data_IF_171400944628
#
_entry.id   IF_171400944628
#
_cell.length_a   1.000
_cell.length_b   1.000
_cell.length_c   1.000
_cell.angle_alpha   90.00
_cell.angle_beta   90.00
_cell.angle_gamma   90.00
#
_symmetry.space_group_name_H-M   'P 1'
#
loop_
_entity.id
_entity.type
_entity.pdbx_description
1 polymer ?
#
# COMPACT_ATOMS: atom_id res chain seq x y z
N UNK A 1 -12.09 -18.65 2.93
CA UNK A 1 -12.62 -17.88 1.92
C UNK A 1 -11.69 -17.74 0.84
N UNK A 2 -10.33 -18.31 0.94
CA UNK A 2 -9.54 -18.50 -0.32
C UNK A 2 -9.81 -19.52 -0.57
N UNK A 3 -10.01 -21.35 -0.57
CA UNK A 3 -10.37 -22.26 -1.11
C UNK A 3 -11.65 -22.30 -1.99
N UNK A 4 -12.67 -21.59 -1.87
CA UNK A 4 -13.76 -21.16 -2.69
C UNK A 4 -13.37 -20.47 -3.66
N UNK A 5 -12.66 -19.46 -3.69
CA UNK A 5 -12.18 -18.55 -4.95
C UNK A 5 -10.71 -19.08 -5.36
N UNK A 6 -10.03 -20.12 -4.66
CA UNK A 6 -8.60 -20.46 -5.69
C UNK A 6 -8.62 -20.65 -7.40
N UNK A 7 -9.59 -21.05 -7.77
CA UNK A 7 -9.90 -21.54 -9.11
C UNK A 7 -10.22 -19.82 -10.23
N UNK A 8 -10.72 -19.19 -9.55
CA UNK A 8 -10.67 -17.43 -9.93
C UNK A 8 -9.43 -17.07 -10.23
N UNK A 9 -8.59 -17.01 -8.85
CA UNK A 9 -7.05 -16.43 -9.00
C UNK A 9 -6.37 -17.19 -9.71
N UNK A 10 -6.55 -18.33 -10.08
CA UNK A 10 -5.63 -19.51 -11.01
C UNK A 10 -6.05 -18.86 -12.63
N UNK A 11 -7.44 -18.87 -12.77
CA UNK A 11 -8.17 -18.14 -13.80
C UNK A 11 -7.86 -17.12 -14.45
N UNK A 12 -7.24 -15.72 -13.40
CA UNK A 12 -7.29 -14.49 -13.49
C UNK A 12 -6.65 -14.04 -14.77
N UNK A 13 -5.60 -14.34 -15.34
CA UNK A 13 -4.53 -14.07 -15.92
C UNK A 13 -3.83 -12.95 -15.38
N UNK A 14 -3.54 -12.60 -14.34
CA UNK A 14 -2.53 -12.02 -13.54
C UNK A 14 -1.09 -12.01 -14.05
N UNK A 15 -0.20 -11.67 -14.32
CA UNK A 15 1.13 -11.73 -14.70
C UNK A 15 1.91 -12.02 -13.16
N UNK A 16 1.33 -11.18 -12.10
CA UNK A 16 2.02 -11.16 -10.69
C UNK A 16 0.60 -10.98 -9.33
N UNK A 17 1.23 -11.26 -8.37
CA UNK A 17 0.45 -10.93 -6.79
C UNK A 17 1.22 -10.41 -6.10
N UNK A 18 0.39 -9.34 -5.22
CA UNK A 18 0.68 -8.89 -4.02
C UNK A 18 -0.15 -9.40 -3.06
N UNK A 19 0.70 -9.74 -1.55
CA UNK A 19 0.66 -10.29 -0.95
C UNK A 19 0.54 -9.60 0.05
N UNK A 20 -0.23 -9.86 1.54
CA UNK A 20 -0.56 -8.67 2.27
C UNK A 20 -0.50 -9.57 3.81
N UNK A 21 -0.46 -10.74 4.00
CA UNK A 21 -0.10 -11.43 4.93
C UNK A 21 0.19 -13.05 4.74
N UNK A 22 0.71 -13.01 6.23
CA UNK A 22 1.16 -14.47 6.18
C UNK A 22 0.67 -15.76 5.76
N UNK A 23 -0.48 -15.67 5.48
CA UNK A 23 -1.54 -16.64 5.49
C UNK A 23 -1.77 -16.48 4.16
N UNK A 24 -1.65 -15.41 3.14
CA UNK A 24 -1.84 -15.01 1.81
C UNK A 24 -0.53 -15.68 1.26
N UNK A 25 0.60 -16.19 2.07
CA UNK A 25 1.61 -16.29 1.59
C UNK A 25 1.66 -17.89 1.61
N UNK A 26 1.20 -18.79 3.01
CA UNK A 26 0.82 -19.82 2.36
C UNK A 26 0.48 -20.68 1.73
N UNK A 27 -1.10 -19.72 1.38
CA UNK A 27 -1.44 -19.86 0.58
C UNK A 27 -1.40 -20.03 -0.94
N UNK A 28 -0.66 -19.25 -1.24
CA UNK A 28 0.52 -19.32 -2.55
C UNK A 28 1.39 -20.52 -2.81
N UNK A 29 1.74 -20.96 -1.79
CA UNK A 29 2.77 -22.11 -1.74
C UNK A 29 2.40 -23.51 -1.51
N UNK A 30 0.95 -23.11 -0.44
CA UNK A 30 0.13 -24.72 -0.83
C UNK A 30 -0.81 -25.29 -1.90
N UNK A 31 -1.24 -23.91 -2.83
CA UNK A 31 -1.56 -24.05 -4.27
C UNK A 31 -0.56 -24.16 -5.59
N UNK A 32 0.54 -23.57 -5.31
CA UNK A 32 1.80 -23.56 -6.23
C UNK A 32 1.31 -22.55 -7.25
N UNK A 33 0.72 -21.47 -6.90
CA UNK A 33 0.46 -20.27 -7.51
C UNK A 33 2.05 -19.51 -7.63
N UNK A 34 2.79 -19.74 -6.81
CA UNK A 34 4.61 -19.34 -7.19
C UNK A 34 5.03 -19.59 -8.76
N UNK A 35 4.70 -21.17 -8.98
CA UNK A 35 5.07 -21.37 -10.22
C UNK A 35 4.17 -20.65 -11.49
N UNK A 36 2.65 -20.69 -11.20
CA UNK A 36 2.16 -19.64 -12.06
C UNK A 36 2.20 -18.53 -12.69
N UNK A 37 2.42 -17.99 -11.49
CA UNK A 37 2.74 -16.29 -11.28
C UNK A 37 4.40 -15.60 -11.82
N UNK A 38 5.12 -17.37 -12.31
CA UNK A 38 6.65 -17.25 -12.29
C UNK A 38 7.33 -16.43 -11.52
N UNK A 39 7.37 -16.54 -10.10
CA UNK A 39 7.83 -16.16 -9.23
C UNK A 39 7.89 -14.57 -8.98
N UNK A 40 6.68 -13.71 -9.60
CA UNK A 40 6.14 -12.44 -9.69
C UNK A 40 5.42 -11.96 -8.62
N UNK A 41 6.06 -12.49 -7.25
CA UNK A 41 5.01 -12.30 -5.99
C UNK A 41 5.71 -11.03 -4.97
N UNK A 42 5.19 -9.89 -5.04
CA UNK A 42 5.58 -8.79 -4.00
C UNK A 42 5.42 -9.10 -2.91
N UNK A 43 5.99 -9.31 -2.34
CA UNK A 43 5.48 -8.92 -0.09
C UNK A 43 5.15 -7.17 -0.11
N UNK A 44 3.84 -7.29 0.58
CA UNK A 44 3.49 -5.54 0.14
C UNK A 44 4.04 -5.05 2.10
N UNK A 45 3.82 -3.70 1.96
CA UNK A 45 4.02 -3.33 3.10
C UNK A 45 3.98 -3.88 4.48
N UNK A 46 2.81 -4.28 4.62
CA UNK A 46 2.07 -4.99 5.75
C UNK A 46 3.00 -6.37 6.31
N UNK A 47 3.71 -6.48 5.09
CA UNK A 47 4.74 -8.11 5.45
C UNK A 47 5.23 -7.38 6.32
N UNK A 48 5.85 -6.08 6.82
CA UNK A 48 6.68 -5.56 8.05
C UNK A 48 8.15 -5.84 7.36
N UNK A 49 9.07 -5.69 6.38
CA UNK A 49 10.39 -5.86 6.17
C UNK A 49 11.05 -4.89 6.66
N UNK A 50 11.34 -4.33 7.93
CA UNK A 50 11.87 -3.66 8.26
C UNK A 50 13.54 -3.48 8.48
N UNK A 51 14.13 -4.80 8.35
CA UNK A 51 15.52 -4.92 8.25
C UNK A 51 15.79 -6.53 7.43
N UNK A 52 17.21 -6.15 7.62
CA UNK A 52 17.73 -7.68 6.47
C UNK A 52 17.35 -8.79 6.84
N UNK A 53 17.31 -9.52 8.06
CA UNK A 53 16.98 -10.65 8.25
C UNK A 53 15.18 -10.97 7.98
N UNK A 54 14.50 -10.42 8.20
CA UNK A 54 12.98 -10.22 7.65
C UNK A 54 13.08 -10.26 6.38
N UNK A 55 14.00 -9.99 5.52
CA UNK A 55 13.64 -9.78 4.23
C UNK A 55 14.59 -11.22 3.54
N UNK A 56 15.71 -11.61 3.80
CA UNK A 56 16.37 -12.78 4.15
C UNK A 56 15.06 -14.01 4.38
N UNK A 57 14.39 -13.98 5.44
CA UNK A 57 13.63 -14.74 5.77
C UNK A 57 12.38 -14.89 4.79
N UNK A 58 12.06 -13.81 3.88
CA UNK A 58 11.03 -13.91 2.68
C UNK A 58 11.97 -14.80 2.19
N UNK A 59 13.14 -14.19 1.40
CA UNK A 59 13.82 -14.77 0.34
C UNK A 59 14.13 -16.62 0.30
N UNK A 60 14.32 -16.92 1.93
CA UNK A 60 13.88 -18.34 2.09
C UNK A 60 12.87 -19.04 1.77
N UNK A 61 11.14 -17.76 1.49
CA UNK A 61 10.18 -19.01 1.39
C UNK A 61 10.03 -18.43 0.04
N UNK A 62 10.75 -17.88 -0.99
CA UNK A 62 10.89 -17.95 -2.34
C UNK A 62 10.66 -15.91 -2.74
N UNK A 63 10.19 -15.44 -1.68
CA UNK A 63 9.58 -13.97 -1.73
C UNK A 63 10.89 -13.12 -2.35
N UNK A 64 11.17 -12.59 -3.68
CA UNK A 64 12.38 -11.42 -3.43
C UNK A 64 11.73 -9.87 -3.77
N UNK A 65 10.47 -9.86 -3.96
CA UNK A 65 9.79 -8.38 -4.58
C UNK A 65 9.31 -7.64 -3.65
N UNK A 66 9.94 -6.58 -2.84
CA UNK A 66 9.27 -6.40 -1.69
C UNK A 66 8.17 -4.49 -1.54
N UNK A 67 7.34 -4.38 -0.86
CA UNK A 67 7.16 -3.03 -1.00
C UNK A 67 7.12 -2.94 0.15
N UNK A 68 8.30 -1.59 0.70
CA UNK A 68 9.22 -1.14 1.85
C UNK A 68 8.46 -0.52 2.78
N UNK A 69 8.32 -0.94 3.89
CA UNK A 69 7.41 -0.19 5.10
C UNK A 69 7.21 1.16 4.82
N UNK A 70 5.70 1.77 5.43
CA UNK A 70 5.70 2.99 5.30
C UNK A 70 6.01 3.11 6.79
N UNK A 71 6.02 2.27 7.74
CA UNK A 71 7.07 3.37 9.15
C UNK A 71 8.50 3.24 9.47
N UNK A 72 9.02 3.31 8.47
CA UNK A 72 10.38 3.25 8.23
C UNK A 72 11.06 4.69 7.44
N UNK A 73 11.43 5.57 8.57
CA UNK A 73 12.22 6.92 8.14
C UNK A 73 13.56 6.39 6.94
N UNK A 74 13.48 8.05 6.55
CA UNK A 74 14.68 8.23 4.58
C UNK A 74 15.99 7.41 5.57
N UNK A 75 16.03 7.51 7.01
CA UNK A 75 17.62 7.22 7.51
C UNK A 75 17.71 5.61 7.42
N UNK A 76 16.16 5.00 8.07
CA UNK A 76 16.19 3.58 8.31
C UNK A 76 16.39 2.87 7.36
N UNK A 77 15.27 3.47 5.56
CA UNK A 77 15.33 3.11 4.28
C UNK A 77 16.69 2.78 3.58
N UNK A 78 17.40 3.94 3.80
CA UNK A 78 19.16 3.81 3.40
C UNK A 78 19.98 2.86 3.88
N UNK A 79 19.33 2.74 5.30
CA UNK A 79 20.41 1.69 5.53
C UNK A 79 19.69 0.67 5.39
N UNK A 80 18.64 -0.07 5.50
CA UNK A 80 17.97 -1.13 4.94
C UNK A 80 18.76 -1.57 3.74
N UNK A 81 18.00 -0.48 2.52
CA UNK A 81 18.48 -0.96 1.17
C UNK A 81 20.03 -1.30 1.26
N UNK A 82 20.65 -0.54 1.89
CA UNK A 82 22.46 -1.09 1.96
C UNK A 82 22.63 -1.79 2.30
N UNK A 83 21.92 -2.82 2.91
CA UNK A 83 22.46 -4.03 3.63
C UNK A 83 21.88 -5.18 2.72
N UNK A 84 20.83 -5.00 1.87
CA UNK A 84 20.34 -5.73 1.09
C UNK A 84 21.09 -5.49 -0.51
N UNK A 85 22.04 -4.84 -0.82
CA UNK A 85 22.40 -4.41 -1.85
C UNK A 85 23.51 -5.60 -2.47
N UNK A 86 23.29 -5.59 -3.60
CA UNK A 86 23.33 -6.95 -4.46
C UNK A 86 23.29 -7.99 -4.58
N UNK A 87 21.99 -8.52 -3.74
CA UNK A 87 21.08 -9.55 -3.32
C UNK A 87 20.34 -9.03 -4.43
N UNK A 88 19.61 -10.09 -5.39
CA UNK A 88 18.69 -10.02 -6.82
C UNK A 88 17.61 -9.85 -5.97
N UNK A 89 17.34 -8.83 -5.23
CA UNK A 89 15.95 -8.22 -4.51
C UNK A 89 15.35 -7.28 -5.52
N UNK A 90 14.38 -6.85 -5.82
CA UNK A 90 13.53 -5.97 -6.28
C UNK A 90 12.53 -5.39 -4.71
N UNK A 91 13.26 -3.52 -4.80
CA UNK A 91 12.36 -3.06 -4.36
C UNK A 91 11.39 -2.16 -4.76
N UNK A 92 9.84 -1.49 -3.92
CA UNK A 92 9.37 -0.37 -4.14
C UNK A 92 8.83 0.10 -3.12
N UNK A 93 8.86 1.41 -3.32
CA UNK A 93 7.89 2.26 -2.07
C UNK A 93 6.62 2.95 -2.77
N UNK A 94 5.70 3.26 -1.69
CA UNK A 94 4.59 3.61 -2.00
C UNK A 94 5.02 5.31 -1.87
N UNK A 95 4.86 5.94 -2.72
CA UNK A 95 5.28 7.50 -3.31
C UNK A 95 3.67 8.55 -3.08
N UNK A 96 2.48 7.73 -3.33
CA UNK A 96 1.29 8.72 -2.77
C UNK A 96 0.45 7.21 -2.78
N UNK A 97 -0.67 7.89 -1.50
CA UNK A 97 -2.17 7.24 -1.47
C UNK A 97 -2.32 7.47 0.10
N UNK A 98 -3.88 7.24 0.18
CA UNK A 98 -4.34 7.44 1.74
C UNK A 98 -4.12 6.05 2.12
N UNK A 99 -2.94 6.10 3.24
CA UNK A 99 -2.84 4.73 4.31
C UNK A 99 -3.69 4.66 5.17
N UNK A 100 -4.21 3.48 5.12
CA UNK A 100 -5.11 2.80 6.09
C UNK A 100 -5.04 2.97 7.58
N UNK A 101 -5.49 3.93 8.49
CA UNK A 101 -5.60 4.03 9.50
C UNK A 101 -6.10 2.69 10.65
N UNK A 102 -7.06 1.97 10.44
CA UNK A 102 -7.72 0.94 10.68
C UNK A 102 -8.66 0.23 10.22
N UNK A 103 -8.47 -1.27 10.46
CA UNK A 103 -9.20 -2.53 10.16
C UNK A 103 -10.78 -2.11 10.80
N UNK A 104 -12.09 -2.18 11.07
CA UNK A 104 -12.88 -2.65 11.98
C UNK A 104 -14.16 -3.32 11.41
N UNK A 105 -14.32 -4.41 12.44
CA UNK A 105 -15.69 -5.18 12.09
C UNK A 105 -17.19 -4.87 12.66
N UNK A 106 -16.74 -3.49 12.88
CA UNK A 106 -18.38 -2.83 13.42
C UNK A 106 -18.79 -1.96 12.23
N UNK A 107 -20.45 -2.23 11.68
CA UNK A 107 -20.66 -1.48 10.08
C UNK A 107 -20.87 -0.44 10.75
N UNK A 108 -20.22 0.49 10.06
CA UNK A 108 -20.88 2.01 10.22
C UNK A 108 -21.92 2.74 9.90
N UNK A 109 -22.78 1.82 8.89
CA UNK A 109 -23.61 2.21 8.45
C UNK A 109 -25.22 1.99 9.39
N UNK A 110 -24.57 0.36 10.29
CA UNK A 110 -26.03 0.09 11.13
C UNK A 110 -25.56 0.69 12.32
N UNK A 111 -24.72 1.91 12.88
CA UNK A 111 -24.85 2.93 13.44
C UNK A 111 -25.71 3.56 13.24
N UNK A 112 -25.41 4.51 12.22
CA UNK A 112 -26.05 5.80 11.94
C UNK A 112 -27.51 5.47 11.11
N UNK A 113 -28.39 4.04 10.56
CA UNK A 113 -29.30 4.44 10.56
C UNK A 113 -29.44 3.01 10.91
N UNK A 114 -30.46 2.31 11.48
CA UNK A 114 -31.03 0.92 11.54
C UNK A 114 -31.95 0.11 10.62
N UNK A 115 -32.13 0.89 9.31
CA UNK A 115 -33.18 1.14 8.76
C UNK A 115 -32.18 0.58 7.01
N UNK A 116 -31.04 0.58 7.48
CA UNK A 116 -30.21 0.93 5.68
C UNK A 116 -30.08 -0.78 5.62
N UNK A 117 -30.59 -0.79 4.55
CA UNK A 117 -30.59 -2.94 4.19
C UNK A 117 -28.57 -2.78 3.96
N UNK A 118 -28.22 -3.74 4.36
CA UNK A 118 -26.71 -4.17 4.40
C UNK A 118 -26.68 -4.65 2.91
N UNK A 119 -25.38 -4.41 2.64
CA UNK A 119 -24.48 -4.81 1.30
C UNK A 119 -24.69 -3.60 0.62
N UNK A 120 -24.45 -2.70 1.18
CA UNK A 120 -24.31 -1.12 -0.01
C UNK A 120 -23.10 -0.76 0.51
N UNK A 121 -21.69 -1.52 -0.43
CA UNK A 121 -20.64 -0.65 -0.35
C UNK A 121 -20.44 0.84 -0.89
N UNK A 122 -19.36 1.19 -0.38
CA UNK A 122 -19.35 2.56 -0.55
C UNK A 122 -18.30 3.51 -0.33
N UNK A 123 -18.15 4.50 -0.01
CA UNK A 123 -17.18 5.38 0.68
C UNK A 123 -18.12 6.44 1.63
N UNK A 124 -17.82 6.28 3.26
CA UNK A 124 -18.55 7.13 3.52
C UNK A 124 -17.27 8.40 4.70
N UNK A 125 -17.79 9.36 4.55
CA UNK A 125 -17.07 10.22 5.65
C UNK A 125 -17.28 10.42 7.31
N UNK A 126 -16.25 9.70 8.08
CA UNK A 126 -16.65 9.97 9.83
C UNK A 126 -15.62 11.35 10.06
N UNK A 127 -16.40 11.76 10.42
CA UNK A 127 -15.56 13.16 11.83
C UNK A 127 -14.76 12.83 12.92
N UNK A 128 -13.61 12.87 13.17
CA UNK A 128 -13.35 12.82 14.29
C UNK A 128 -13.44 14.22 15.68
N UNK A 129 -13.10 13.81 16.68
CA UNK A 129 -12.68 14.70 17.78
C UNK A 129 -12.40 16.24 17.42
N UNK A 130 -11.27 15.89 16.51
CA UNK A 130 -10.33 17.33 16.31
C UNK A 130 -11.14 18.16 14.79
N UNK A 131 -12.74 17.23 14.29
CA UNK A 131 -13.15 17.57 13.60
C UNK A 131 -12.52 17.83 11.94
N UNK A 132 -11.56 16.85 11.81
CA UNK A 132 -10.97 16.13 10.86
C UNK A 132 -11.79 14.95 9.64
N UNK A 133 -12.12 15.01 8.63
CA UNK A 133 -12.58 14.21 7.77
C UNK A 133 -12.03 13.01 7.51
N UNK A 134 -12.39 11.54 7.88
CA UNK A 134 -11.48 10.65 7.86
C UNK A 134 -12.39 9.94 6.45
N UNK A 135 -12.08 9.12 5.58
CA UNK A 135 -12.69 8.58 4.26
C UNK A 135 -12.78 6.64 4.69
N UNK A 136 -14.33 6.13 4.96
CA UNK A 136 -14.21 4.97 5.71
C UNK A 136 -14.91 4.16 4.48
N UNK A 137 -14.35 3.45 4.03
CA UNK A 137 -15.06 2.02 2.39
C UNK A 137 -15.18 0.90 3.64
N UNK A 138 -16.72 0.64 2.98
CA UNK A 138 -17.34 -0.86 3.69
C UNK A 138 -17.41 -1.67 2.81
N UNK A 139 -16.71 -2.46 3.72
CA UNK A 139 -16.06 -3.54 2.37
C UNK A 139 -17.67 -4.82 2.93
N UNK A 140 -18.90 -4.72 2.31
CA UNK A 140 -19.86 -5.29 2.75
C UNK A 140 -19.96 -6.56 3.07
N UNK A 141 -18.63 -7.67 1.81
CA UNK A 141 -18.96 -8.76 1.27
C UNK A 141 -18.89 -9.49 2.28
N UNK A 142 -17.96 -9.24 3.49
CA UNK A 142 -16.73 -9.80 4.21
C UNK A 142 -17.19 -8.89 5.76
N UNK A 143 -18.31 -8.07 6.10
CA UNK A 143 -18.71 -7.33 6.95
C UNK A 143 -17.57 -6.12 8.06
N UNK A 144 -16.32 -5.78 7.13
CA UNK A 144 -15.18 -4.95 7.33
C UNK A 144 -15.55 -3.68 7.48
N UNK A 145 -14.69 -2.67 7.32
CA UNK A 145 -14.61 -1.46 7.33
C UNK A 145 -12.71 -0.73 6.86
N UNK A 146 -12.34 -0.37 5.82
CA UNK A 146 -11.00 0.37 5.97
C UNK A 146 -11.15 1.79 6.36
N UNK A 147 -10.50 2.38 7.42
CA UNK A 147 -10.82 3.63 7.26
C UNK A 147 -9.00 4.44 7.00
N UNK A 148 -9.60 5.35 6.06
CA UNK A 148 -8.11 5.89 5.53
C UNK A 148 -8.27 7.09 6.60
N UNK A 149 -6.72 7.97 6.67
CA UNK A 149 -6.26 8.74 7.34
C UNK A 149 -6.77 10.20 6.31
N UNK A 150 -6.76 10.89 6.86
CA UNK A 150 -7.58 12.04 6.51
C UNK A 150 -7.13 13.11 5.11
N UNK A 151 -6.10 12.60 5.14
CA UNK A 151 -5.17 12.80 3.54
C UNK A 151 -4.24 12.24 3.31
N UNK A 152 -3.75 12.14 1.90
CA UNK A 152 -2.76 11.33 1.33
C UNK A 152 -1.27 11.51 1.81
N UNK A 153 -0.78 10.17 1.94
CA UNK A 153 0.83 10.69 2.09
C UNK A 153 1.66 11.05 0.72
N UNK A 154 2.11 11.68 0.48
CA UNK A 154 2.84 12.04 -0.79
C UNK A 154 4.41 12.44 -0.60
N UNK A 155 5.15 11.43 -1.59
CA UNK A 155 6.24 11.60 -1.62
C UNK A 155 6.81 11.57 -3.01
N UNK A 156 5.73 12.42 -4.08
CA UNK A 156 6.41 12.22 -4.94
C UNK A 156 7.79 13.44 -4.93
N UNK A 157 7.88 14.23 -4.33
CA UNK A 157 9.26 15.25 -4.63
C UNK A 157 10.43 14.30 -4.21
N UNK A 158 10.21 13.48 -3.40
CA UNK A 158 11.65 12.40 -3.12
C UNK A 158 11.95 11.37 -3.92
N UNK A 159 11.28 11.76 -5.13
CA UNK A 159 11.52 10.54 -6.15
C UNK A 159 13.25 10.32 -6.52
N UNK A 160 13.50 11.29 -6.91
CA UNK A 160 15.34 11.40 -6.74
C UNK A 160 15.94 10.91 -5.66
N UNK A 161 15.67 11.22 -4.49
CA UNK A 161 16.08 10.86 -2.97
C UNK A 161 16.26 8.93 -3.08
N UNK A 162 14.99 8.47 -3.30
CA UNK A 162 14.49 7.07 -3.04
C UNK A 162 15.59 6.62 -4.57
N UNK A 163 15.68 6.66 -5.67
CA UNK A 163 16.07 6.52 -6.69
C UNK A 163 17.73 6.34 -6.48
N UNK A 164 18.24 7.34 -5.65
CA UNK A 164 19.80 7.41 -4.80
C UNK A 164 19.97 6.68 -3.97
N UNK A 165 19.18 6.24 -2.91
CA UNK A 165 18.82 5.18 -2.29
C UNK A 165 19.06 3.82 -2.75
N UNK A 166 18.77 3.77 -3.99
CA UNK A 166 18.36 2.00 -4.66
C UNK A 166 17.30 1.82 -4.36
N UNK A 167 15.90 2.74 -4.49
CA UNK A 167 14.68 2.04 -4.84
C UNK A 167 14.59 1.52 -5.89
N UNK A 168 14.17 0.32 -6.45
CA UNK A 168 13.77 -0.05 -7.48
C UNK A 168 12.36 0.44 -8.73
N UNK A 169 11.55 0.54 -7.97
CA UNK A 169 9.72 1.01 -8.46
C UNK A 169 9.24 1.84 -7.41
N UNK A 170 8.53 2.65 -8.33
CA UNK A 170 7.60 3.70 -6.86
C UNK A 170 6.36 3.56 -7.59
N UNK A 171 5.60 3.35 -6.48
CA UNK A 171 4.13 3.06 -6.34
C UNK A 171 3.10 4.26 -5.99
N UNK A 172 1.83 4.28 -7.07
CA UNK A 172 0.78 5.22 -6.46
C UNK A 172 -0.11 4.47 -6.06
N UNK A 173 -1.05 4.15 -5.12
CA UNK A 173 -1.84 3.73 -4.55
C UNK A 173 -3.43 4.41 -4.37
N UNK A 174 -4.51 4.62 -5.44
CA UNK A 174 -5.29 5.24 -5.47
C UNK A 174 -6.43 4.40 -4.16
N UNK A 175 -7.41 4.82 -3.71
CA UNK A 175 -8.51 4.16 -2.85
C UNK A 175 -9.71 5.29 -2.67
N UNK A 176 -9.76 6.47 -2.36
CA UNK A 176 -10.78 7.25 -1.89
C UNK A 176 -10.74 8.55 -3.17
N UNK A 177 -9.90 8.64 -3.83
CA UNK A 177 -10.03 9.64 -4.84
C UNK A 177 -10.51 9.81 -5.71
N UNK A 178 -11.48 10.71 -6.24
CA UNK A 178 -12.32 11.19 -7.23
C UNK A 178 -11.39 10.83 -8.80
N UNK A 179 -12.45 11.32 -9.93
CA UNK A 179 -11.34 11.26 -11.19
C UNK A 179 -10.82 12.52 -11.61
N UNK A 180 -10.89 13.75 -10.47
CA UNK A 180 -10.31 14.67 -10.92
C UNK A 180 -8.70 15.00 -10.32
N UNK A 181 -8.83 14.07 -8.99
CA UNK A 181 -7.86 14.29 -8.00
C UNK A 181 -6.82 12.93 -8.65
N UNK A 182 -7.61 11.83 -9.02
CA UNK A 182 -6.83 11.15 -9.68
C UNK A 182 -5.97 11.16 -10.93
N UNK A 183 -6.18 11.81 -11.54
CA UNK A 183 -5.36 12.28 -12.69
C UNK A 183 -4.71 13.20 -12.81
N UNK A 184 -4.85 14.19 -11.43
CA UNK A 184 -3.78 15.22 -11.38
C UNK A 184 -2.80 14.79 -10.50
N UNK A 185 -3.10 13.37 -9.49
CA UNK A 185 -1.94 12.71 -8.78
C UNK A 185 -1.25 12.06 -10.12
N UNK A 186 -1.42 11.48 -11.04
CA UNK A 186 -1.09 10.63 -12.23
C UNK A 186 -0.06 11.29 -12.83
N UNK A 187 -0.35 12.94 -13.19
CA UNK A 187 0.39 13.95 -14.14
C UNK A 187 1.76 14.19 -13.54
N UNK A 188 1.61 14.17 -12.24
CA UNK A 188 2.63 14.56 -11.20
C UNK A 188 3.46 13.44 -11.10
N UNK A 189 3.16 12.18 -10.86
CA UNK A 189 3.78 11.27 -10.83
C UNK A 189 4.62 10.97 -12.11
N UNK A 190 3.81 11.21 -13.27
CA UNK A 190 4.88 11.18 -14.94
C UNK A 190 5.76 12.23 -14.43
N UNK A 191 5.76 13.17 -14.25
CA UNK A 191 6.62 14.32 -14.54
C UNK A 191 7.75 14.05 -13.32
N UNK A 192 7.40 13.32 -12.30
CA UNK A 192 8.24 13.44 -11.37
C UNK A 192 9.19 12.06 -11.53
N UNK A 193 8.75 10.73 -12.37
CA UNK A 193 9.08 9.81 -12.80
C UNK A 193 10.51 10.14 -13.97
N UNK A 194 9.83 11.74 -14.90
CA UNK A 194 10.61 11.99 -16.16
C UNK A 194 11.85 12.90 -15.40
N UNK A 195 12.38 12.66 -14.10
CA UNK A 195 13.06 13.39 -13.13
C UNK A 195 12.62 14.81 -13.20
N UNK A 196 11.66 15.27 -13.15
CA UNK A 196 11.14 16.34 -12.62
C UNK A 196 11.41 16.95 -10.83
N UNK A 197 12.40 16.42 -10.59
CA UNK A 197 12.88 17.10 -9.11
C UNK A 197 12.17 18.26 -8.19
N UNK A 198 11.86 18.93 -9.11
CA UNK A 198 11.34 20.34 -8.31
C UNK A 198 10.00 20.46 -7.90
N UNK A 199 8.97 19.38 -8.16
CA UNK A 199 7.51 19.24 -8.17
C UNK A 199 7.49 19.03 -6.65
N UNK A 200 6.41 20.59 -6.17
CA UNK A 200 5.74 20.41 -4.82
C UNK A 200 5.37 19.34 -4.47
N UNK A 201 5.43 18.54 -3.69
CA UNK A 201 4.42 17.94 -2.81
C UNK A 201 2.97 18.56 -2.04
N UNK A 202 2.27 18.18 -2.53
CA UNK A 202 0.33 18.61 -2.25
C UNK A 202 -0.08 19.64 -3.36
N UNK A 203 0.74 19.56 -4.35
CA UNK A 203 -0.03 20.60 -5.74
C UNK A 203 -1.44 19.70 -5.91
N UNK A 204 -2.97 20.45 -6.10
CA UNK A 204 -3.71 19.67 -5.92
C UNK A 204 -4.23 18.66 -4.76
N UNK A 205 -3.84 19.31 -3.78
CA UNK A 205 -4.78 18.41 -2.39
C UNK A 205 -4.47 19.18 -1.63
N UNK A 206 -5.99 19.07 -0.96
CA UNK A 206 -6.24 19.87 0.34
C UNK A 206 -5.28 19.56 1.65
N UNK A 207 -4.06 19.60 1.33
CA UNK A 207 -3.11 18.95 2.29
C UNK A 207 -2.53 17.58 2.33
N UNK A 208 -1.23 17.21 3.24
CA UNK A 208 -0.94 15.90 2.52
C UNK A 208 -0.08 15.62 4.08
N UNK A 209 0.53 14.25 4.11
CA UNK A 209 1.16 13.62 4.96
C UNK A 209 2.61 13.34 4.57
N UNK A 210 3.74 13.17 5.05
CA UNK A 210 4.85 12.81 5.20
C UNK A 210 4.63 11.25 5.23
N UNK A 211 3.84 10.83 5.97
CA UNK A 211 3.93 9.42 7.08
C UNK A 211 4.86 9.61 7.83
N UNK A 212 5.51 8.12 8.22
CA UNK A 212 7.19 8.43 8.88
C UNK A 212 8.07 8.63 7.76
N UNK A 213 8.22 8.66 6.97
CA UNK A 213 9.53 8.99 6.29
C UNK A 213 10.45 10.36 6.71
N UNK A 214 10.12 11.16 7.52
CA UNK A 214 10.74 12.36 8.25
C UNK A 214 11.47 11.72 9.28
N UNK A 215 10.55 11.17 10.38
CA UNK A 215 10.71 11.01 11.80
C UNK A 215 10.93 9.40 12.36
N UNK A 216 10.41 8.69 11.02
CA UNK A 216 9.98 7.04 12.05
C UNK A 216 8.50 6.99 12.64
N UNK A 217 8.71 6.33 13.35
CA UNK A 217 7.46 5.42 14.33
C UNK A 217 8.83 5.82 15.62
N UNK A 218 7.93 6.50 16.86
CA UNK A 218 8.60 6.46 17.99
C UNK A 218 8.42 5.29 18.57
#
# INVERSE_FOLDING_TARGET
>A
IYDSRSKDIENAGFDGMLIRSPEELMYVREKGLYELYHGDITADYNMYTYNKDAVSAYETLGIKNFTLSEELNAGQLKGLLKSIRGENIYTEKLVYGYVPLMVTAGCTLKYVSKDKPCGRAGVYSLRDRKGKMLSAINCCHYCYNLIYNSVPEILLDKLCELKDMGVDGMRVAFSVENEEETQAVLELAVNAAAGDCSIEAGRGADGYTRGHYNRGVD
#
